data_IF_374034985020
#
_entry.id   IF_374034985020
#
_cell.length_a   1.000
_cell.length_b   1.000
_cell.length_c   1.000
_cell.angle_alpha   90.00
_cell.angle_beta   90.00
_cell.angle_gamma   90.00
#
_symmetry.space_group_name_H-M   'P 1'
#
loop_
_entity.id
_entity.type
_entity.pdbx_description
1 polymer ?
#
# COMPACT_ATOMS: atom_id res chain seq x y z
N UNK A 1 -9.40 -8.47 35.93
CA UNK A 1 -9.90 -7.02 36.20
C UNK A 1 -10.50 -6.90 34.63
N UNK A 2 -11.44 -6.44 35.00
CA UNK A 2 -11.81 -5.18 33.83
C UNK A 2 -11.04 -4.39 33.78
N UNK A 3 -10.34 -3.86 32.64
CA UNK A 3 -9.54 -2.28 32.29
C UNK A 3 -7.76 -2.63 32.72
N UNK A 4 -7.35 -4.16 33.00
CA UNK A 4 -6.18 -4.39 32.87
C UNK A 4 -5.95 -4.11 31.25
N UNK A 5 -4.66 -3.39 30.68
CA UNK A 5 -4.05 -3.40 29.47
C UNK A 5 -3.33 -4.32 29.16
N UNK A 6 -3.48 -5.27 27.84
CA UNK A 6 -2.35 -6.42 27.62
C UNK A 6 -0.91 -6.02 27.65
N UNK A 7 -0.13 -6.97 27.74
CA UNK A 7 1.59 -6.40 27.88
C UNK A 7 1.88 -6.23 26.63
N UNK A 8 3.34 -5.53 26.57
CA UNK A 8 3.25 -4.45 25.32
C UNK A 8 3.59 -5.99 24.27
N UNK A 9 4.29 -6.72 24.39
CA UNK A 9 4.55 -8.32 23.18
C UNK A 9 3.45 -8.59 23.30
N UNK A 10 1.98 -8.88 24.01
CA UNK A 10 0.60 -9.64 23.58
C UNK A 10 -0.14 -8.58 22.79
N UNK A 11 0.19 -7.13 22.66
CA UNK A 11 0.31 -6.09 21.69
C UNK A 11 0.74 -6.38 20.58
N UNK A 12 1.73 -6.55 20.59
CA UNK A 12 2.63 -6.89 19.32
C UNK A 12 2.26 -8.02 18.57
N UNK A 13 1.70 -9.30 19.34
CA UNK A 13 1.58 -10.03 18.76
C UNK A 13 0.19 -10.08 18.25
N UNK A 14 -0.87 -9.53 18.79
CA UNK A 14 -2.07 -9.00 18.27
C UNK A 14 -2.17 -8.16 16.94
N UNK A 15 -0.95 -7.16 16.68
CA UNK A 15 -1.12 -6.90 15.64
C UNK A 15 -0.35 -7.57 14.37
N UNK A 16 0.72 -8.04 14.85
CA UNK A 16 0.98 -9.23 13.69
C UNK A 16 0.08 -9.88 13.33
N UNK A 17 -0.01 -10.88 14.28
CA UNK A 17 -1.88 -11.68 14.28
C UNK A 17 -3.01 -11.01 12.96
N UNK A 18 -2.92 -9.38 13.65
CA UNK A 18 -3.88 -8.96 12.32
C UNK A 18 -3.10 -8.68 11.48
N UNK A 19 -4.43 -8.91 10.08
CA UNK A 19 -4.15 -8.81 8.62
C UNK A 19 -4.15 -7.41 8.14
N UNK A 20 -3.84 -6.26 9.35
CA UNK A 20 -3.63 -4.82 8.79
C UNK A 20 -2.68 -4.45 8.49
N UNK A 21 -1.43 -5.47 8.55
CA UNK A 21 0.61 -4.75 8.41
C UNK A 21 0.58 -4.59 6.83
N UNK A 22 0.93 -3.84 5.93
CA UNK A 22 0.81 -3.44 4.72
C UNK A 22 2.49 -3.58 4.61
N UNK A 23 2.32 -4.29 3.52
CA UNK A 23 3.82 -4.80 2.72
C UNK A 23 4.04 -3.48 1.24
N UNK A 24 5.11 -3.26 1.65
CA UNK A 24 5.33 -2.07 0.25
C UNK A 24 5.17 -3.17 -0.69
N UNK A 25 4.29 -2.53 -2.26
CA UNK A 25 4.11 -2.12 -3.28
C UNK A 25 2.88 -2.99 -3.25
N UNK A 26 2.29 -3.93 -2.23
CA UNK A 26 1.11 -4.29 -2.10
C UNK A 26 -0.23 -3.86 -2.04
N UNK A 27 -1.00 -4.22 -2.98
CA UNK A 27 -2.56 -3.55 -3.03
C UNK A 27 -3.50 -4.13 -1.83
N UNK A 28 -4.09 -4.09 -1.44
CA UNK A 28 -4.95 -4.10 -0.10
C UNK A 28 -6.48 -4.79 -1.05
N UNK A 29 -6.57 -5.12 -1.41
CA UNK A 29 -8.03 -5.16 -2.24
C UNK A 29 -9.62 -5.35 -1.33
N UNK A 30 -8.63 -6.90 -0.80
CA UNK A 30 -9.47 -7.73 -0.16
C UNK A 30 -9.83 -6.80 1.18
N UNK A 31 -9.43 -5.62 1.82
CA UNK A 31 -10.12 -4.89 2.81
C UNK A 31 -10.89 -3.67 2.17
N UNK A 32 -11.18 -4.10 1.30
CA UNK A 32 -12.67 -3.37 0.70
C UNK A 32 -13.85 -4.16 0.66
N UNK A 33 -13.65 -5.42 0.90
CA UNK A 33 -15.17 -6.26 1.39
C UNK A 33 -16.36 -5.82 1.95
N UNK A 34 -15.75 -4.74 3.12
CA UNK A 34 -16.87 -4.06 3.80
C UNK A 34 -17.49 -3.21 3.12
N UNK A 35 -17.23 -2.93 1.96
CA UNK A 35 -17.56 -1.72 0.91
C UNK A 35 -18.04 -2.32 -0.29
N UNK A 36 -18.14 -3.71 -0.35
CA UNK A 36 -18.89 -4.40 -1.51
C UNK A 36 -20.45 -3.61 -2.01
N UNK A 37 -20.64 -4.14 -3.04
CA UNK A 37 -21.68 -3.53 -4.09
C UNK A 37 -21.89 -2.11 -3.64
N UNK A 38 -20.84 -1.27 -2.96
CA UNK A 38 -20.96 0.19 -2.97
C UNK A 38 -19.73 1.05 -4.09
N UNK A 39 -20.05 2.61 -3.65
CA UNK A 39 -19.05 3.35 -4.38
C UNK A 39 -18.15 4.04 -3.90
N UNK A 40 -16.95 4.49 -4.34
CA UNK A 40 -16.08 5.29 -3.71
C UNK A 40 -15.27 5.96 -4.97
N UNK A 41 -14.17 6.93 -4.66
CA UNK A 41 -13.15 7.29 -5.14
C UNK A 41 -11.65 7.10 -4.69
N UNK A 42 -10.79 6.58 -5.60
CA UNK A 42 -9.32 6.60 -5.33
C UNK A 42 -8.34 7.30 -5.12
N UNK A 43 -7.94 8.22 -4.66
CA UNK A 43 -7.20 9.11 -4.61
C UNK A 43 -5.57 8.15 -4.59
N UNK A 44 -4.66 8.82 -5.32
CA UNK A 44 -3.31 8.72 -5.40
C UNK A 44 -2.40 10.32 -5.29
N UNK A 45 -1.15 10.19 -3.81
CA UNK A 45 -0.43 11.36 -3.60
C UNK A 45 0.75 10.40 -3.24
N UNK A 46 1.62 11.83 -3.91
CA UNK A 46 2.86 11.42 -3.13
C UNK A 46 3.57 12.35 -2.31
N UNK A 47 4.23 11.90 -1.31
CA UNK A 47 5.04 12.56 0.18
C UNK A 47 6.00 12.15 -0.21
N UNK A 48 6.77 13.67 0.74
CA UNK A 48 8.54 13.42 1.07
C UNK A 48 8.75 12.23 2.43
N UNK A 49 9.98 11.92 2.18
CA UNK A 49 10.50 10.71 2.80
C UNK A 49 11.75 10.72 3.40
N UNK A 50 11.86 10.72 4.82
CA UNK A 50 13.36 10.28 4.80
C UNK A 50 14.00 9.06 3.99
N UNK A 51 15.08 9.09 3.11
CA UNK A 51 15.41 8.11 2.86
C UNK A 51 15.72 7.00 3.89
N UNK A 52 15.86 5.44 3.73
CA UNK A 52 16.10 4.68 5.04
C UNK A 52 15.53 3.19 4.12
N UNK A 53 16.58 2.50 3.93
CA UNK A 53 16.42 1.12 3.99
C UNK A 53 16.64 0.15 5.36
N UNK A 54 15.68 -0.62 5.29
CA UNK A 54 15.22 -1.80 6.25
C UNK A 54 14.92 -2.84 5.79
N UNK A 55 15.49 -3.93 6.33
CA UNK A 55 15.49 -5.07 6.18
C UNK A 55 13.75 -5.90 6.85
N UNK A 56 12.96 -6.29 5.58
CA UNK A 56 11.54 -7.18 6.16
C UNK A 56 12.37 -8.24 5.89
N UNK A 57 12.21 -9.11 7.45
CA UNK A 57 12.71 -10.63 7.38
C UNK A 57 11.24 -11.44 7.11
N UNK A 58 10.33 -10.99 7.06
CA UNK A 58 9.08 -11.99 6.51
C UNK A 58 8.91 -12.09 5.42
N UNK A 59 9.28 -11.03 4.67
CA UNK A 59 9.26 -11.59 2.91
C UNK A 59 11.08 -11.60 2.46
N UNK A 60 12.07 -11.71 3.30
CA UNK A 60 13.13 -12.02 3.21
C UNK A 60 13.46 -10.66 1.85
N UNK A 61 13.38 -9.46 2.63
CA UNK A 61 13.42 -8.72 1.39
C UNK A 61 14.01 -7.01 2.08
N UNK A 62 14.57 -6.37 1.12
CA UNK A 62 14.49 -5.02 1.30
C UNK A 62 13.36 -3.55 0.75
N UNK A 63 13.32 -2.87 1.94
CA UNK A 63 12.23 -2.16 2.00
C UNK A 63 13.05 -0.49 1.51
N UNK A 64 12.60 0.20 0.86
CA UNK A 64 12.97 1.69 0.99
C UNK A 64 13.76 2.04 -0.18
N UNK A 65 13.82 1.60 -1.13
CA UNK A 65 14.74 1.48 -2.11
C UNK A 65 13.53 2.48 -3.32
N UNK A 66 13.67 3.13 -4.23
CA UNK A 66 12.74 3.30 -5.66
C UNK A 66 12.10 1.85 -5.89
N UNK A 67 10.95 1.64 -5.98
CA UNK A 67 10.09 0.30 -6.52
C UNK A 67 9.91 0.22 -7.51
N UNK A 68 10.64 -0.63 -8.57
CA UNK A 68 10.17 -1.14 -9.95
C UNK A 68 9.24 -0.94 -10.05
N UNK A 69 8.97 -0.46 -11.49
CA UNK A 69 7.05 -0.15 -12.08
C UNK A 69 6.91 -0.99 -13.57
N UNK A 70 6.28 -2.12 -13.34
CA UNK A 70 6.19 -2.64 -14.60
C UNK A 70 4.75 -2.40 -15.09
N UNK A 71 4.68 -1.90 -16.30
CA UNK A 71 3.27 -1.21 -17.03
C UNK A 71 2.44 -0.55 -15.65
N UNK A 72 2.74 0.42 -15.16
CA UNK A 72 2.16 0.94 -14.00
C UNK A 72 2.24 0.02 -12.69
N UNK A 73 2.03 -0.70 -12.67
CA UNK A 73 1.95 -1.74 -11.64
C UNK A 73 3.52 -1.94 -10.70
N UNK A 74 3.42 -1.64 -9.10
CA UNK A 74 4.84 -1.81 -8.48
C UNK A 74 4.89 -2.97 -8.11
N UNK A 75 5.96 -3.50 -8.11
CA UNK A 75 6.30 -4.68 -8.12
C UNK A 75 6.41 -5.33 -6.31
N UNK A 76 6.09 -6.09 -5.96
CA UNK A 76 6.20 -6.39 -4.38
C UNK A 76 7.56 -7.24 -4.36
N UNK A 77 8.10 -6.97 -2.99
CA UNK A 77 8.91 -8.01 -2.62
C UNK A 77 10.11 -8.09 -3.99
N UNK A 78 10.19 -7.03 -4.32
CA UNK A 78 11.64 -7.18 -5.45
C UNK A 78 13.10 -7.60 -5.11
N UNK A 79 13.29 -6.68 -4.08
CA UNK A 79 14.83 -6.76 -2.93
C UNK A 79 15.11 -7.41 -2.32
N UNK A 80 14.81 -8.91 -2.85
CA UNK A 80 15.02 -10.43 -1.95
C UNK A 80 16.93 -10.67 -1.93
N UNK A 81 17.11 -10.82 -1.32
CA UNK A 81 18.73 -11.23 -1.28
C UNK A 81 19.04 -12.68 -0.37
N UNK A 82 19.37 -13.77 -0.50
CA UNK A 82 19.77 -15.09 0.41
C UNK A 82 21.31 -14.93 0.76
N UNK A 83 22.00 -14.03 0.51
CA UNK A 83 23.52 -13.38 0.41
C UNK A 83 23.67 -12.01 0.69
N UNK A 84 24.51 -11.73 1.25
CA UNK A 84 25.02 -10.45 1.54
C UNK A 84 25.71 -10.18 0.08
N UNK A 85 26.41 -10.98 -1.03
CA UNK A 85 26.57 -10.12 -1.88
C UNK A 85 25.43 -9.91 -2.40
N UNK A 86 24.26 -10.08 -2.39
CA UNK A 86 22.66 -9.93 -3.20
C UNK A 86 22.73 -8.93 -2.58
N UNK A 87 23.02 -8.10 -1.27
CA UNK A 87 22.14 -6.96 -0.90
C UNK A 87 23.46 -6.07 -1.52
N UNK A 88 24.30 -6.28 -1.22
CA UNK A 88 25.88 -5.78 -2.20
C UNK A 88 25.32 -5.11 -3.21
N UNK A 89 25.27 -5.96 -3.97
CA UNK A 89 24.34 -5.80 -5.31
C UNK A 89 23.46 -4.45 -5.51
N UNK A 90 22.46 -4.70 -4.82
CA UNK A 90 20.92 -4.13 -4.45
C UNK A 90 21.53 -2.85 -4.19
N UNK A 91 22.16 -2.64 -3.20
CA UNK A 91 22.71 -1.52 -2.60
C UNK A 91 23.16 -0.63 -3.20
N UNK A 92 24.20 -0.88 -4.20
CA UNK A 92 25.51 -0.47 -5.04
C UNK A 92 24.06 0.17 -6.21
N UNK A 93 23.36 -0.56 -6.85
CA UNK A 93 23.14 -0.19 -7.87
C UNK A 93 21.76 0.89 -8.28
N UNK A 94 20.53 0.39 -6.91
CA UNK A 94 19.41 0.93 -6.77
C UNK A 94 19.18 2.19 -5.44
N UNK A 95 18.64 3.21 -5.92
CA UNK A 95 18.54 4.00 -5.16
C UNK A 95 17.24 3.91 -4.11
N UNK A 96 17.52 4.80 -3.02
CA UNK A 96 16.76 4.92 -2.05
C UNK A 96 15.49 5.28 -2.62
N UNK A 97 14.70 5.22 -1.90
CA UNK A 97 12.88 6.43 -2.17
C UNK A 97 13.11 7.72 -1.65
N UNK A 98 12.85 8.80 -2.45
CA UNK A 98 13.10 10.03 -1.76
C UNK A 98 11.72 10.49 -1.42
N UNK A 99 10.67 9.96 -2.04
CA UNK A 99 9.21 9.65 -1.69
C UNK A 99 8.55 8.55 -1.85
N UNK A 100 6.98 9.00 -1.31
CA UNK A 100 6.38 7.66 -0.86
C UNK A 100 4.88 7.89 -2.07
N UNK A 101 4.72 6.87 -2.66
CA UNK A 101 3.15 7.28 -3.40
C UNK A 101 2.35 6.36 -2.52
N UNK A 102 1.29 6.73 -2.08
CA UNK A 102 0.32 6.50 -1.78
C UNK A 102 -1.24 6.58 -2.28
N UNK A 103 -1.92 5.42 -2.22
CA UNK A 103 -3.30 4.89 -2.94
C UNK A 103 -3.95 4.58 -1.89
N UNK A 104 -5.23 5.91 -1.53
CA UNK A 104 -6.42 5.72 -0.32
C UNK A 104 -7.95 5.25 -1.48
N UNK A 105 -8.60 4.54 -0.70
CA UNK A 105 -9.90 4.44 -1.09
C UNK A 105 -10.72 5.20 -0.61
N UNK A 106 -11.45 5.57 -0.61
CA UNK A 106 -12.44 6.83 -0.05
C UNK A 106 -14.21 6.12 -0.36
N UNK A 107 -14.95 5.32 0.39
CA UNK A 107 -16.17 5.03 0.12
C UNK A 107 -16.99 6.41 -0.31
N UNK A 108 -17.92 6.45 -0.36
CA UNK A 108 -19.37 7.10 -0.13
C UNK A 108 -19.79 6.33 0.21
N UNK A 109 -20.47 7.19 1.87
CA UNK A 109 -21.62 7.01 2.06
C UNK A 109 -23.24 6.53 1.36
N UNK A 110 -23.83 5.69 1.81
CA UNK A 110 -25.12 5.72 1.29
C UNK A 110 -25.70 5.79 1.89
N UNK A 111 -25.45 6.31 3.57
CA UNK A 111 -26.35 6.11 4.54
C UNK A 111 -26.50 7.18 5.10
N UNK A 112 -27.84 7.51 5.04
CA UNK A 112 -28.53 9.04 5.77
C UNK A 112 -27.72 9.49 6.92
N UNK A 113 -27.17 9.07 7.91
CA UNK A 113 -26.52 9.60 8.89
C UNK A 113 -25.46 10.32 8.46
N UNK A 114 -25.36 11.52 9.08
CA UNK A 114 -24.16 12.58 8.50
C UNK A 114 -23.36 12.55 9.29
N UNK A 115 -23.22 11.84 10.41
CA UNK A 115 -22.33 10.96 11.46
C UNK A 115 -21.21 10.08 11.33
N UNK A 116 -21.64 9.18 10.54
CA UNK A 116 -21.13 8.05 10.31
C UNK A 116 -20.43 7.90 8.42
N UNK A 117 -19.31 8.44 8.73
CA UNK A 117 -18.75 8.60 7.25
C UNK A 117 -18.04 7.47 7.10
N UNK A 118 -17.58 6.89 5.70
CA UNK A 118 -16.71 5.56 6.10
C UNK A 118 -15.15 6.15 6.19
N UNK A 119 -14.41 5.56 6.99
CA UNK A 119 -13.00 6.12 7.26
C UNK A 119 -12.09 5.66 5.78
N UNK A 120 -11.30 6.49 5.09
CA UNK A 120 -10.30 6.14 4.20
C UNK A 120 -9.95 4.76 4.34
N UNK A 121 -9.46 3.94 3.06
CA UNK A 121 -8.19 2.87 3.34
C UNK A 121 -7.64 2.87 2.35
N UNK A 122 -6.26 3.45 3.39
CA UNK A 122 -5.04 2.92 2.56
C UNK A 122 -4.73 1.54 1.44
N UNK A 123 -4.78 1.27 0.61
CA UNK A 123 -4.74 0.61 -0.78
C UNK A 123 -3.24 0.28 -0.78
N UNK A 124 -2.63 0.73 -1.26
CA UNK A 124 -1.00 0.71 -1.47
C UNK A 124 -0.31 1.60 -1.00
N UNK A 125 1.18 1.33 -0.71
CA UNK A 125 2.04 2.52 -0.68
C UNK A 125 3.30 1.98 -0.81
N UNK A 126 4.38 2.59 -1.97
CA UNK A 126 5.72 2.02 -1.78
C UNK A 126 6.21 3.27 -2.16
N UNK A 127 8.06 3.37 -2.52
CA UNK A 127 8.84 4.44 -2.58
C UNK A 127 8.92 4.27 -4.26
N UNK A 128 8.74 5.61 -4.57
CA UNK A 128 9.10 6.23 -5.51
C UNK A 128 10.15 7.49 -6.04
N UNK A 129 10.61 7.73 -7.40
CA UNK A 129 11.24 8.65 -7.67
C UNK A 129 11.14 10.18 -8.48
N UNK A 130 9.58 9.89 -8.22
CA UNK A 130 9.17 10.39 -9.73
C UNK A 130 8.55 10.70 -11.29
N UNK A 131 9.42 9.53 -11.35
CA UNK A 131 10.10 9.11 -12.66
C UNK A 131 9.34 8.60 -13.44
N UNK A 132 8.03 7.74 -13.05
CA UNK A 132 7.32 7.12 -14.02
C UNK A 132 6.08 8.45 -14.91
N UNK A 133 5.95 7.51 -15.70
CA UNK A 133 5.30 8.41 -16.73
C UNK A 133 3.61 8.23 -16.61
N UNK A 134 2.80 9.38 -17.16
CA UNK A 134 1.34 9.91 -17.31
C UNK A 134 0.90 8.43 -17.61
N UNK A 135 1.66 7.25 -18.41
CA UNK A 135 0.94 6.10 -18.91
C UNK A 135 1.10 5.21 -18.23
N UNK A 136 2.34 5.26 -16.77
CA UNK A 136 1.85 4.14 -15.78
C UNK A 136 0.73 4.77 -14.70
N UNK A 137 0.48 5.59 -14.67
CA UNK A 137 -0.35 6.00 -13.68
C UNK A 137 -1.84 5.43 -14.10
N UNK A 138 -1.87 6.13 -15.75
CA UNK A 138 -3.30 5.43 -15.98
C UNK A 138 -3.66 4.16 -16.33
N UNK A 139 -2.58 3.07 -16.51
CA UNK A 139 -2.35 1.29 -16.28
C UNK A 139 -2.77 1.49 -15.15
N UNK A 140 -2.02 1.92 -13.64
CA UNK A 140 -2.19 1.35 -12.71
C UNK A 140 -3.73 1.65 -12.19
N UNK A 141 -4.42 2.91 -12.83
CA UNK A 141 -6.17 3.50 -12.71
C UNK A 141 -6.92 2.48 -12.84
N UNK A 142 -6.56 1.84 -13.95
CA UNK A 142 -7.07 1.00 -14.92
C UNK A 142 -6.74 -0.54 -14.06
N UNK A 143 -5.94 -0.53 -13.80
CA UNK A 143 -5.47 -1.78 -12.86
C UNK A 143 -6.43 -2.22 -11.74
N UNK A 144 -6.66 -0.71 -10.64
CA UNK A 144 -7.06 -0.53 -9.36
C UNK A 144 -8.68 -0.80 -9.75
N UNK A 145 -9.17 -0.32 -11.28
CA UNK A 145 -10.34 -0.05 -11.14
C UNK A 145 -10.98 -1.65 -11.13
N UNK A 146 -10.54 -1.94 -11.99
CA UNK A 146 -10.61 -3.67 -12.17
C UNK A 146 -10.49 -4.62 -11.09
N UNK A 147 -9.59 -4.68 -10.80
CA UNK A 147 -9.17 -5.32 -9.24
C UNK A 147 -10.58 -4.57 -8.40
N UNK A 148 -10.95 -3.70 -8.31
CA UNK A 148 -12.32 -3.20 -7.21
C UNK A 148 -13.37 -3.72 -7.45
N UNK A 149 -13.68 -3.96 -9.33
CA UNK A 149 -14.94 -4.77 -9.83
C UNK A 149 -14.35 -5.80 -9.92
N UNK A 150 -13.81 -6.74 -9.83
CA UNK A 150 -14.10 -8.21 -9.27
C UNK A 150 -14.29 -8.27 -7.59
N UNK A 151 -14.24 -7.31 -6.78
CA UNK A 151 -14.46 -6.95 -5.70
C UNK A 151 -16.26 -6.56 -5.22
N UNK A 152 -16.96 -6.44 -6.61
CA UNK A 152 -18.08 -5.42 -6.46
C UNK A 152 -18.20 -4.21 -5.99
N UNK A 153 -16.79 -3.42 -6.03
CA UNK A 153 -16.95 -2.34 -5.81
C UNK A 153 -16.30 -1.25 -6.77
N UNK A 154 -17.26 -0.40 -6.92
CA UNK A 154 -17.71 0.80 -8.11
C UNK A 154 -16.91 1.85 -7.65
N UNK A 155 -15.73 2.21 -8.40
CA UNK A 155 -15.11 3.52 -8.45
C UNK A 155 -15.65 4.55 -9.10
N UNK A 156 -15.82 5.24 -8.72
CA UNK A 156 -16.24 6.59 -9.57
C UNK A 156 -16.07 7.94 -10.31
N UNK A 157 -14.46 7.48 -9.49
CA UNK A 157 -13.61 8.57 -10.28
C UNK A 157 -11.87 8.27 -9.43
N UNK A 158 -11.03 8.73 -10.23
CA UNK A 158 -9.89 9.08 -9.26
C UNK A 158 -9.34 10.24 -9.28
N UNK A 159 -8.70 10.85 -8.17
CA UNK A 159 -8.12 11.98 -7.99
C UNK A 159 -6.40 11.84 -7.48
N UNK A 160 -5.67 12.84 -8.03
CA UNK A 160 -3.96 13.49 -7.52
C UNK A 160 -4.11 14.66 -6.59
#
# INVERSE_FOLDING_TARGET
MPGSIPHLSTLGDLINISNMTLTEAEFKFDSLQKFQSGFGFCSEDTTGVIPKVEYDSSTNSFIGFTTPIVDGIPLTKHYQADTFDDFKIIYSTNKTAPLLNVHMFQSISTEDDPTNFPKPVLLSAYGVDNKFTAMDILRRWMYIFERCLDKDVRIIGFST
#
